data_IF_556729346689
#
_entry.id   IF_556729346689
#
_cell.length_a   1.000
_cell.length_b   1.000
_cell.length_c   1.000
_cell.angle_alpha   90.00
_cell.angle_beta   90.00
_cell.angle_gamma   90.00
#
_symmetry.space_group_name_H-M   'P 1'
#
loop_
_entity.id
_entity.type
_entity.pdbx_description
1 polymer ?
#
# COMPACT_ATOMS: atom_id res chain seq x y z
N UNK A 1 -24.46 1.88 -11.83
CA UNK A 1 -23.43 0.86 -12.08
C UNK A 1 -24.00 -0.28 -12.99
N UNK A 2 -25.26 -0.56 -12.36
CA UNK A 2 -25.64 -1.69 -13.56
C UNK A 2 -26.25 -1.46 -14.81
N UNK A 3 -26.51 0.14 -15.03
CA UNK A 3 -26.60 0.52 -16.63
C UNK A 3 -25.19 -0.17 -17.39
N UNK A 4 -24.16 0.50 -16.97
CA UNK A 4 -22.90 0.43 -17.29
C UNK A 4 -22.54 -1.10 -17.56
N UNK A 5 -22.73 -1.70 -16.63
CA UNK A 5 -22.13 -3.45 -16.66
C UNK A 5 -23.24 -4.29 -17.50
N UNK A 6 -24.29 -3.60 -17.82
CA UNK A 6 -25.76 -4.56 -19.24
C UNK A 6 -25.39 -3.61 -20.03
N UNK A 7 -24.49 -2.16 -20.15
CA UNK A 7 -24.38 -2.01 -21.89
C UNK A 7 -22.93 -2.17 -22.25
N UNK A 8 -21.86 -2.74 -21.51
CA UNK A 8 -20.68 -3.30 -22.03
C UNK A 8 -20.27 -4.65 -21.61
N UNK A 9 -20.74 -5.30 -22.70
CA UNK A 9 -20.02 -6.36 -22.65
C UNK A 9 -18.80 -6.69 -22.33
N UNK A 10 -17.64 -6.10 -22.60
CA UNK A 10 -16.54 -6.53 -22.17
C UNK A 10 -15.96 -6.34 -20.61
N UNK A 11 -17.18 -5.26 -20.27
CA UNK A 11 -17.14 -5.37 -18.55
C UNK A 11 -17.89 -6.48 -17.53
N UNK A 12 -18.53 -7.19 -18.65
CA UNK A 12 -19.39 -8.36 -18.35
C UNK A 12 -18.85 -9.08 -18.23
N UNK A 13 -17.86 -9.32 -19.36
CA UNK A 13 -17.13 -10.30 -19.72
C UNK A 13 -16.10 -10.62 -18.08
N UNK A 14 -14.84 -9.49 -17.98
CA UNK A 14 -14.37 -9.12 -16.96
C UNK A 14 -14.68 -9.65 -15.70
N UNK A 15 -15.69 -9.32 -15.15
CA UNK A 15 -16.75 -9.23 -13.83
C UNK A 15 -17.00 -10.92 -13.56
N UNK A 16 -17.64 -11.74 -14.96
CA UNK A 16 -17.79 -12.83 -14.75
C UNK A 16 -16.54 -13.84 -14.97
N UNK A 17 -15.22 -13.74 -15.03
CA UNK A 17 -14.03 -13.68 -15.29
C UNK A 17 -13.55 -13.80 -13.49
N UNK A 18 -13.11 -12.52 -13.40
CA UNK A 18 -12.99 -12.36 -11.88
C UNK A 18 -13.99 -13.50 -10.81
N UNK A 19 -14.60 -13.63 -10.82
CA UNK A 19 -16.27 -14.42 -9.93
C UNK A 19 -15.88 -15.99 -10.48
N UNK A 20 -15.94 -16.28 -11.79
CA UNK A 20 -15.19 -17.55 -12.03
C UNK A 20 -13.39 -18.03 -11.50
N UNK A 21 -12.88 -17.26 -11.11
CA UNK A 21 -11.36 -17.42 -10.51
C UNK A 21 -11.36 -17.36 -8.86
N UNK A 22 -12.13 -16.08 -8.80
CA UNK A 22 -12.73 -15.83 -7.12
C UNK A 22 -13.01 -17.27 -6.48
N UNK A 23 -13.98 -18.02 -7.08
CA UNK A 23 -14.98 -19.21 -6.79
C UNK A 23 -14.18 -20.28 -7.02
N UNK A 24 -13.40 -20.58 -8.27
CA UNK A 24 -12.30 -21.47 -8.56
C UNK A 24 -11.48 -21.45 -7.65
N UNK A 25 -11.19 -20.73 -6.66
CA UNK A 25 -9.79 -20.85 -5.66
C UNK A 25 -9.93 -20.82 -4.30
N UNK A 26 -11.15 -20.35 -3.92
CA UNK A 26 -12.14 -20.76 -2.70
C UNK A 26 -13.04 -21.76 -3.02
N UNK A 27 -12.29 -22.86 -2.04
CA UNK A 27 -12.64 -24.25 -1.79
C UNK A 27 -14.27 -24.50 -1.15
N UNK A 28 -14.86 -22.98 -0.53
CA UNK A 28 -15.81 -23.60 0.39
C UNK A 28 -16.79 -22.75 -0.74
N UNK A 29 -17.15 -22.22 -1.87
CA UNK A 29 -17.56 -21.56 -3.00
C UNK A 29 -17.90 -22.40 -4.11
N UNK A 30 -17.33 -23.13 -4.84
CA UNK A 30 -17.66 -23.54 -6.16
C UNK A 30 -16.32 -24.24 -6.55
N UNK A 31 -16.94 -26.17 -6.96
CA UNK A 31 -16.13 -26.74 -7.60
C UNK A 31 -15.88 -26.59 -9.35
N UNK A 32 -14.89 -26.15 -9.57
CA UNK A 32 -14.41 -26.49 -10.87
C UNK A 32 -13.95 -27.62 -11.34
N UNK A 33 -14.41 -28.19 -12.58
CA UNK A 33 -13.73 -29.32 -13.39
C UNK A 33 -12.66 -28.89 -13.99
N UNK A 34 -11.37 -29.33 -14.59
CA UNK A 34 -10.43 -28.90 -14.64
C UNK A 34 -10.54 -28.08 -16.14
N UNK A 35 -11.68 -28.82 -16.92
CA UNK A 35 -11.67 -28.19 -18.04
C UNK A 35 -12.17 -26.68 -18.01
N UNK A 36 -13.42 -26.47 -16.96
CA UNK A 36 -13.64 -24.86 -16.53
C UNK A 36 -12.48 -24.29 -16.14
N UNK A 37 -11.78 -25.08 -15.71
CA UNK A 37 -10.24 -23.67 -14.89
C UNK A 37 -9.55 -23.16 -16.26
N UNK A 38 -9.44 -24.63 -17.12
CA UNK A 38 -8.40 -24.08 -18.42
C UNK A 38 -9.50 -22.72 -19.40
N UNK A 39 -10.53 -22.71 -19.24
CA UNK A 39 -11.79 -22.38 -20.42
C UNK A 39 -10.93 -20.73 -19.35
N UNK A 40 -11.79 -20.80 -18.56
CA UNK A 40 -11.11 -19.54 -17.71
C UNK A 40 -9.68 -18.57 -17.87
N UNK A 41 -8.83 -19.67 -17.87
CA UNK A 41 -7.27 -19.24 -18.39
C UNK A 41 -7.38 -18.53 -19.46
N UNK A 42 -8.14 -19.33 -20.37
CA UNK A 42 -7.93 -19.45 -21.81
C UNK A 42 -8.88 -17.58 -21.94
N UNK A 43 -10.01 -17.69 -21.44
CA UNK A 43 -10.76 -16.02 -21.73
C UNK A 43 -9.67 -15.60 -20.98
N UNK A 44 -9.41 -15.26 -19.74
CA UNK A 44 -8.24 -14.06 -19.07
C UNK A 44 -7.42 -13.84 -19.78
N UNK A 45 -6.40 -14.75 -20.63
CA UNK A 45 -5.60 -14.18 -21.36
C UNK A 45 -6.06 -13.31 -22.71
N UNK A 46 -7.47 -13.59 -23.26
CA UNK A 46 -7.56 -13.26 -24.62
C UNK A 46 -8.14 -11.64 -24.23
N UNK A 47 -8.77 -11.60 -22.82
CA UNK A 47 -9.56 -10.37 -22.21
C UNK A 47 -7.84 -9.21 -21.56
N UNK A 48 -7.17 -10.18 -21.33
CA UNK A 48 -5.90 -9.43 -20.79
C UNK A 48 -5.09 -8.50 -21.74
N UNK A 49 -5.01 -9.48 -23.10
CA UNK A 49 -4.45 -8.89 -24.38
C UNK A 49 -5.18 -7.79 -24.70
N UNK A 50 -6.48 -8.28 -24.72
CA UNK A 50 -7.62 -6.95 -25.48
C UNK A 50 -7.03 -5.39 -24.69
N UNK A 51 -7.44 -5.93 -23.33
CA UNK A 51 -6.86 -4.75 -22.09
C UNK A 51 -5.76 -3.63 -22.08
N UNK A 52 -4.51 -4.99 -22.78
CA UNK A 52 -3.45 -4.69 -22.65
C UNK A 52 -2.95 -3.39 -23.82
N UNK A 53 -4.00 -4.00 -25.17
CA UNK A 53 -3.87 -3.08 -26.08
C UNK A 53 -4.43 -1.23 -26.07
N UNK A 54 -5.17 -1.97 -25.54
CA UNK A 54 -6.41 -0.59 -25.31
C UNK A 54 -5.51 0.80 -24.28
N UNK A 55 -4.99 0.13 -22.92
CA UNK A 55 -4.28 0.86 -22.17
C UNK A 55 -3.00 1.60 -23.19
N UNK A 56 -2.15 0.64 -23.67
CA UNK A 56 -0.98 1.47 -24.59
C UNK A 56 -1.38 2.53 -25.98
N UNK A 57 -2.16 2.15 -26.46
CA UNK A 57 -2.83 2.96 -27.67
C UNK A 57 -3.94 3.86 -26.97
N UNK A 58 -3.45 5.08 -27.39
CA UNK A 58 -4.04 6.34 -26.52
C UNK A 58 -5.44 6.25 -27.23
N UNK A 59 -6.63 5.74 -26.38
CA UNK A 59 -7.94 5.96 -27.01
C UNK A 59 -8.15 7.24 -26.96
N UNK A 60 -8.52 8.49 -28.06
CA UNK A 60 -8.92 9.57 -28.39
C UNK A 60 -10.39 9.62 -28.48
N UNK A 61 -10.94 8.00 -27.94
CA UNK A 61 -12.17 7.60 -28.51
C UNK A 61 -12.93 7.21 -26.99
N UNK A 62 -13.29 8.38 -25.84
CA UNK A 62 -14.08 8.29 -25.47
C UNK A 62 -14.14 7.63 -24.02
N UNK A 63 -13.78 5.62 -24.54
CA UNK A 63 -14.00 4.65 -23.43
C UNK A 63 -13.16 4.58 -22.47
N UNK A 64 -12.67 5.35 -22.39
CA UNK A 64 -11.12 5.40 -20.85
C UNK A 64 -11.82 4.67 -19.57
N UNK A 65 -13.05 5.09 -19.40
CA UNK A 65 -13.32 4.68 -18.16
C UNK A 65 -13.70 2.84 -17.96
N UNK A 66 -14.40 2.39 -19.40
CA UNK A 66 -14.82 1.00 -18.89
C UNK A 66 -13.06 0.46 -19.20
N UNK A 67 -12.40 0.67 -19.94
CA UNK A 67 -10.98 0.27 -19.90
C UNK A 67 -10.35 0.28 -18.08
N UNK A 68 -10.35 1.06 -17.82
CA UNK A 68 -9.59 0.88 -16.40
C UNK A 68 -10.56 0.35 -15.15
N UNK A 69 -11.78 0.19 -15.48
CA UNK A 69 -12.73 -0.39 -14.69
C UNK A 69 -12.41 -1.92 -15.11
N UNK A 70 -12.38 -2.49 -16.16
CA UNK A 70 -11.55 -3.71 -16.59
C UNK A 70 -10.39 -3.98 -16.33
N UNK A 71 -9.65 -3.10 -15.95
CA UNK A 71 -7.93 -3.55 -16.17
C UNK A 71 -7.96 -3.48 -14.34
N UNK A 72 -8.30 -2.64 -13.54
CA UNK A 72 -8.61 -2.74 -11.94
C UNK A 72 -9.10 -4.05 -11.17
N UNK A 73 -9.69 -4.58 -12.52
CA UNK A 73 -10.52 -6.20 -11.82
C UNK A 73 -9.96 -7.42 -12.47
N UNK A 74 -9.21 -6.85 -13.27
CA UNK A 74 -8.04 -8.03 -14.07
C UNK A 74 -6.80 -7.87 -13.12
N UNK A 75 -6.54 -7.14 -12.07
CA UNK A 75 -5.57 -7.17 -11.78
C UNK A 75 -5.86 -7.79 -10.14
N UNK A 76 -7.07 -8.42 -9.79
CA UNK A 76 -7.53 -9.11 -9.07
C UNK A 76 -7.30 -10.64 -9.35
N UNK A 77 -7.13 -11.00 -10.84
CA UNK A 77 -7.31 -12.14 -11.52
C UNK A 77 -5.46 -12.28 -11.50
N UNK A 78 -5.44 -11.44 -11.53
CA UNK A 78 -3.64 -11.54 -11.44
C UNK A 78 -3.34 -12.08 -9.99
N UNK A 79 -3.17 -11.43 -9.13
CA UNK A 79 -3.62 -11.93 -7.68
C UNK A 79 -4.06 -12.84 -7.04
N UNK A 80 -5.03 -13.58 -7.71
CA UNK A 80 -5.24 -15.01 -7.98
C UNK A 80 -5.00 -16.01 -8.45
N UNK A 81 -4.58 -16.12 -9.42
CA UNK A 81 -3.65 -16.65 -10.50
C UNK A 81 -2.29 -17.03 -10.22
N UNK A 82 -1.29 -15.90 -9.90
CA UNK A 82 -0.29 -15.38 -9.73
C UNK A 82 0.23 -15.61 -7.84
N UNK A 83 1.00 -17.09 -8.14
CA UNK A 83 1.48 -16.98 -6.64
C UNK A 83 2.51 -16.37 -6.36
N UNK A 84 3.84 -15.81 -7.52
CA UNK A 84 4.70 -14.88 -7.35
C UNK A 84 4.50 -13.63 -6.99
N UNK A 85 3.29 -13.01 -7.64
CA UNK A 85 2.66 -11.33 -7.62
C UNK A 85 3.58 -11.16 -8.58
N UNK A 86 4.36 -11.48 -9.49
CA UNK A 86 5.14 -10.82 -9.97
C UNK A 86 4.56 -9.91 -11.42
N UNK A 87 3.54 -10.46 -12.05
CA UNK A 87 2.37 -10.19 -13.10
C UNK A 87 1.87 -9.15 -12.37
N UNK A 88 1.01 -8.87 -11.60
CA UNK A 88 0.84 -7.99 -10.69
C UNK A 88 1.24 -7.01 -10.64
N UNK A 89 2.30 -7.13 -10.36
CA UNK A 89 3.49 -6.23 -9.89
C UNK A 89 3.65 -5.09 -11.43
N UNK A 90 3.90 -5.64 -12.96
CA UNK A 90 3.95 -4.92 -13.81
C UNK A 90 2.50 -4.64 -14.28
N UNK A 91 1.45 -5.55 -13.97
CA UNK A 91 0.63 -4.50 -14.68
C UNK A 91 -0.16 -3.52 -13.69
N UNK A 92 0.01 -3.73 -12.65
CA UNK A 92 -0.46 -1.94 -11.64
C UNK A 92 0.47 -0.70 -11.80
N UNK A 93 1.67 -1.12 -12.36
CA UNK A 93 2.49 -0.27 -13.21
C UNK A 93 2.04 0.47 -14.47
N UNK A 94 1.93 -0.45 -14.95
CA UNK A 94 1.37 -0.11 -16.31
C UNK A 94 -0.07 0.69 -16.06
N UNK A 95 -1.12 0.03 -15.55
CA UNK A 95 -2.41 0.56 -15.12
C UNK A 95 -1.97 2.06 -14.71
N UNK A 96 -1.42 2.39 -13.53
CA UNK A 96 -0.84 3.76 -12.80
C UNK A 96 -0.04 4.63 -14.20
N UNK A 97 0.91 4.75 -14.96
CA UNK A 97 1.27 5.43 -15.98
C UNK A 97 0.22 5.69 -16.97
N UNK A 98 -0.86 4.67 -17.30
CA UNK A 98 -2.41 4.85 -18.21
C UNK A 98 -3.43 6.31 -17.26
N UNK A 99 -3.23 5.78 -15.80
CA UNK A 99 -4.29 6.66 -15.46
C UNK A 99 -3.66 8.10 -15.04
N UNK A 100 -2.20 7.70 -15.33
CA UNK A 100 -1.35 9.39 -14.71
C UNK A 100 -1.59 10.03 -16.09
N UNK A 101 -1.77 9.48 -17.56
CA UNK A 101 -1.68 9.96 -18.80
C UNK A 101 -2.52 10.46 -19.01
N UNK A 102 -3.89 9.92 -18.58
CA UNK A 102 -5.21 10.06 -18.99
C UNK A 102 -5.79 11.18 -17.90
N UNK A 103 -4.83 11.65 -16.82
CA UNK A 103 -5.24 12.38 -15.75
C UNK A 103 -5.71 13.82 -15.80
N UNK A 104 -4.43 14.30 -16.72
CA UNK A 104 -4.62 15.59 -17.62
C UNK A 104 -5.82 16.52 -18.04
N UNK A 105 -7.19 15.63 -17.90
CA UNK A 105 -8.17 15.80 -18.68
C UNK A 105 -8.99 17.50 -17.62
N UNK A 106 -9.31 18.34 -18.39
CA UNK A 106 -9.85 19.26 -17.51
C UNK A 106 -11.44 19.12 -17.40
N UNK A 107 -12.34 18.75 -17.84
CA UNK A 107 -13.43 17.73 -17.31
C UNK A 107 -13.40 17.17 -16.23
N UNK A 108 -14.61 17.92 -15.71
CA UNK A 108 -14.52 17.24 -13.88
C UNK A 108 -15.19 15.54 -13.75
N UNK A 109 -14.42 15.05 -13.12
CA UNK A 109 -14.16 13.64 -12.73
C UNK A 109 -15.82 13.21 -12.76
N UNK A 110 -16.19 12.07 -12.91
CA UNK A 110 -17.39 11.48 -12.62
C UNK A 110 -16.86 10.25 -11.16
N UNK A 111 -18.07 10.64 -9.99
CA UNK A 111 -17.83 9.72 -8.64
C UNK A 111 -17.14 8.59 -9.54
N UNK A 112 -17.24 7.56 -9.42
CA UNK A 112 -17.29 6.31 -10.47
C UNK A 112 -15.26 6.25 -10.95
N UNK A 113 -15.48 6.94 -11.24
CA UNK A 113 -14.31 7.00 -12.24
C UNK A 113 -12.87 8.08 -11.15
N UNK A 114 -13.38 8.55 -10.15
CA UNK A 114 -12.63 9.42 -9.35
C UNK A 114 -12.15 8.06 -7.96
N UNK A 115 -12.77 7.35 -7.94
CA UNK A 115 -12.75 6.10 -6.92
C UNK A 115 -12.19 4.94 -7.83
N UNK A 116 -12.12 4.64 -8.90
CA UNK A 116 -10.97 4.01 -10.05
C UNK A 116 -9.85 4.28 -9.81
N UNK A 117 -9.57 5.73 -10.05
CA UNK A 117 -8.54 6.28 -10.40
C UNK A 117 -7.67 6.27 -8.96
N UNK A 118 -8.77 6.33 -7.56
CA UNK A 118 -7.77 6.19 -6.12
C UNK A 118 -7.35 4.65 -6.01
N UNK A 119 -8.57 3.73 -6.66
CA UNK A 119 -7.74 2.33 -6.43
C UNK A 119 -6.42 2.17 -7.14
N UNK A 120 -6.42 2.43 -8.74
CA UNK A 120 -5.22 2.75 -8.96
C UNK A 120 -4.01 2.94 -8.45
N UNK A 121 -4.36 4.45 -7.95
CA UNK A 121 -3.24 4.81 -6.26
C UNK A 121 -2.80 4.18 -5.58
N UNK A 122 -3.84 3.41 -4.76
CA UNK A 122 -3.71 2.37 -3.64
C UNK A 122 -3.03 1.47 -4.06
N UNK A 123 -3.46 0.50 -5.02
CA UNK A 123 -2.41 -0.50 -5.35
C UNK A 123 -0.82 -0.53 -5.91
N UNK A 124 -0.71 0.81 -6.70
CA UNK A 124 0.76 1.07 -6.61
C UNK A 124 1.25 1.60 -5.40
N UNK A 125 0.77 1.98 -4.68
CA UNK A 125 1.40 2.68 -3.54
C UNK A 125 1.56 0.98 -2.20
N UNK A 126 0.54 0.35 -2.71
CA UNK A 126 1.26 -1.46 -2.16
C UNK A 126 2.33 -2.20 -2.77
N UNK A 127 2.05 -1.92 -3.62
CA UNK A 127 3.43 -2.32 -4.77
C UNK A 127 4.58 -1.93 -4.29
N UNK A 128 4.42 -0.55 -4.32
CA UNK A 128 5.97 0.20 -3.99
C UNK A 128 6.45 -0.34 -2.58
N UNK A 129 5.82 0.01 -2.06
CA UNK A 129 5.87 -0.85 -0.11
C UNK A 129 6.21 -2.27 -0.34
N UNK A 130 5.38 -2.93 -0.85
CA UNK A 130 5.90 -4.45 -0.90
C UNK A 130 7.20 -4.76 -1.44
N UNK A 131 7.83 -4.09 -2.35
CA UNK A 131 8.83 -4.10 -3.13
C UNK A 131 9.96 -3.42 -2.49
N UNK A 132 9.74 -2.15 -1.89
CA UNK A 132 10.77 -1.31 -1.73
C UNK A 132 10.93 -0.33 -2.77
N UNK A 133 10.34 0.04 -4.00
CA UNK A 133 10.72 0.44 -5.22
C UNK A 133 9.77 1.78 -5.04
N UNK A 134 10.46 2.44 -5.97
CA UNK A 134 9.57 3.74 -6.28
C UNK A 134 8.22 3.75 -7.02
N UNK A 135 7.65 4.83 -6.41
CA UNK A 135 6.51 5.09 -7.21
C UNK A 135 6.35 5.57 -9.13
N UNK A 136 7.73 6.35 -9.11
CA UNK A 136 7.48 7.49 -10.33
C UNK A 136 6.42 7.05 -11.19
N UNK A 137 5.44 7.90 -11.74
CA UNK A 137 5.58 8.80 -12.83
C UNK A 137 5.67 10.33 -12.49
N UNK A 138 6.58 10.63 -12.26
CA UNK A 138 6.16 12.50 -12.06
C UNK A 138 5.07 12.94 -10.78
N UNK A 139 5.01 12.62 -9.64
CA UNK A 139 4.71 12.97 -8.95
C UNK A 139 5.44 14.42 -8.62
N UNK A 140 4.98 15.51 -8.77
CA UNK A 140 6.10 16.61 -7.97
C UNK A 140 6.41 16.53 -6.91
N UNK A 141 7.30 16.35 -6.78
CA UNK A 141 7.85 16.72 -5.11
C UNK A 141 7.62 17.52 -4.33
N UNK A 142 6.69 17.65 -4.10
CA UNK A 142 5.90 18.46 -3.10
C UNK A 142 6.35 18.36 -1.68
N UNK A 143 7.92 18.71 -1.58
CA UNK A 143 8.70 18.50 -0.13
C UNK A 143 7.98 19.16 0.53
N UNK A 144 7.25 20.81 0.47
CA UNK A 144 6.69 21.57 0.70
C UNK A 144 5.14 21.26 1.67
N UNK A 145 4.78 20.34 0.87
CA UNK A 145 3.01 19.91 1.48
C UNK A 145 2.63 18.70 2.33
N UNK A 146 4.37 18.11 2.52
CA UNK A 146 4.61 16.77 3.48
C UNK A 146 4.57 16.75 4.30
N UNK A 147 3.28 16.38 5.19
CA UNK A 147 2.93 16.50 6.66
C UNK A 147 2.52 17.89 7.02
N UNK A 148 0.98 18.50 6.39
CA UNK A 148 0.26 19.13 6.36
C UNK A 148 -1.06 18.64 6.45
N UNK A 149 -0.98 17.23 6.99
CA UNK A 149 -2.84 16.74 7.23
C UNK A 149 -3.36 17.99 8.70
N UNK A 150 -2.61 18.63 9.44
CA UNK A 150 -3.09 18.78 10.43
C UNK A 150 -4.03 19.82 10.52
N UNK A 151 -3.74 21.06 9.17
CA UNK A 151 -4.33 21.72 8.08
C UNK A 151 -5.93 21.61 8.00
N UNK A 152 -5.59 20.16 7.58
CA UNK A 152 -6.93 19.50 6.59
C UNK A 152 -7.88 18.93 7.76
N UNK A 153 -7.55 18.63 9.28
CA UNK A 153 -8.64 17.66 10.21
C UNK A 153 -9.20 18.83 10.77
N UNK A 154 -10.63 18.43 10.98
CA UNK A 154 -11.24 19.70 11.63
C UNK A 154 -10.85 19.79 12.95
N UNK A 155 -11.06 20.91 13.30
CA UNK A 155 -10.62 21.03 14.95
C UNK A 155 -11.03 20.10 16.10
N UNK A 156 -10.16 19.42 16.66
CA UNK A 156 -10.71 18.58 18.12
C UNK A 156 -12.49 19.34 18.59
N UNK A 157 -13.26 18.25 18.26
CA UNK A 157 -14.52 18.59 18.81
C UNK A 157 -15.83 19.30 18.07
N UNK A 158 -15.34 18.96 16.93
CA UNK A 158 -16.40 19.30 15.68
C UNK A 158 -17.16 18.09 15.49
N UNK A 159 -18.17 17.54 15.36
CA UNK A 159 -18.70 16.41 14.86
C UNK A 159 -17.61 15.25 13.82
N UNK A 160 -17.45 14.01 14.10
CA UNK A 160 -16.87 13.94 13.01
C UNK A 160 -17.53 13.11 11.71
N UNK A 161 -18.90 13.88 12.04
CA UNK A 161 -19.69 13.41 10.48
C UNK A 161 -19.75 14.19 9.36
N UNK A 162 -18.39 15.50 9.85
CA UNK A 162 -18.03 16.86 9.01
C UNK A 162 -17.62 16.11 8.06
N UNK A 163 -16.43 15.18 7.67
CA UNK A 163 -16.01 14.40 6.14
C UNK A 163 -16.49 13.24 5.98
N UNK A 164 -16.61 12.92 4.38
CA UNK A 164 -17.20 11.73 3.77
C UNK A 164 -16.40 10.93 3.92
N UNK A 165 -16.68 9.52 3.61
CA UNK A 165 -15.99 8.36 3.07
C UNK A 165 -15.00 8.45 2.24
N UNK A 166 -15.34 9.10 1.23
CA UNK A 166 -14.42 9.30 0.02
C UNK A 166 -13.24 10.53 0.79
N UNK A 167 -13.53 11.29 1.37
CA UNK A 167 -12.46 12.67 1.55
C UNK A 167 -11.57 11.85 2.56
N UNK A 168 -12.06 10.70 3.39
CA UNK A 168 -11.17 9.84 4.49
C UNK A 168 -10.13 9.17 3.42
N UNK A 169 -10.98 8.86 2.15
CA UNK A 169 -10.26 7.70 1.39
C UNK A 169 -9.18 8.12 0.06
N UNK A 170 -9.51 9.76 -0.33
CA UNK A 170 -8.55 10.49 -0.74
C UNK A 170 -7.25 10.89 -0.15
N UNK A 171 -7.06 11.24 1.33
CA UNK A 171 -6.30 11.51 2.41
C UNK A 171 -5.70 10.10 2.42
N UNK A 172 -6.21 9.04 2.57
CA UNK A 172 -5.40 7.86 2.69
C UNK A 172 -4.71 7.35 1.61
N UNK A 173 -5.10 7.96 0.09
CA UNK A 173 -4.05 7.76 -0.30
C UNK A 173 -2.88 8.06 -0.85
N UNK A 174 -3.19 9.34 -0.42
CA UNK A 174 -2.19 10.19 -0.36
C UNK A 174 -1.02 9.91 0.62
N UNK A 175 -1.38 9.24 2.03
CA UNK A 175 -0.61 8.84 3.13
C UNK A 175 -0.24 7.36 2.75
N UNK A 176 -0.48 6.81 1.77
CA UNK A 176 0.26 5.83 1.44
C UNK A 176 1.33 6.18 0.29
N UNK A 177 0.70 6.76 -0.33
CA UNK A 177 1.89 7.66 -1.63
C UNK A 177 3.14 7.61 -0.86
N UNK A 178 2.95 8.70 0.52
CA UNK A 178 4.07 9.14 1.07
C UNK A 178 5.10 8.21 1.79
N UNK A 179 4.05 7.00 2.59
CA UNK A 179 4.84 6.52 3.27
C UNK A 179 5.75 5.64 2.39
N UNK A 180 5.21 5.26 1.17
CA UNK A 180 5.84 4.17 -0.15
C UNK A 180 7.15 5.30 -0.57
N UNK A 181 6.85 6.50 -1.10
CA UNK A 181 7.76 7.43 -1.13
C UNK A 181 9.11 7.41 -0.46
N UNK A 182 8.88 7.43 1.53
CA UNK A 182 9.83 7.84 2.31
C UNK A 182 10.09 6.22 2.23
N UNK A 183 9.91 5.38 2.30
CA UNK A 183 10.39 3.89 2.36
C UNK A 183 11.54 3.74 1.27
N UNK A 184 11.17 3.82 -0.27
CA UNK A 184 11.91 4.11 -0.90
C UNK A 184 13.36 4.83 -0.96
N UNK A 185 13.00 6.26 -0.32
CA UNK A 185 13.99 7.25 -0.34
C UNK A 185 15.21 7.10 1.03
N UNK A 186 14.57 6.20 2.22
CA UNK A 186 15.14 6.27 2.93
C UNK A 186 16.11 4.90 2.80
N UNK A 187 15.68 3.90 2.23
CA UNK A 187 16.43 2.39 1.75
C UNK A 187 17.21 2.96 0.83
N UNK A 188 17.19 3.71 -0.18
CA UNK A 188 18.33 4.42 -1.03
C UNK A 188 19.34 5.31 -0.32
N UNK A 189 19.15 5.79 0.57
CA UNK A 189 19.84 6.99 1.02
C UNK A 189 20.81 6.10 2.12
N UNK A 190 20.38 5.22 2.71
CA UNK A 190 20.91 3.94 3.27
C UNK A 190 21.98 3.07 2.55
N UNK A 191 21.27 3.02 1.59
CA UNK A 191 22.37 2.28 0.65
C UNK A 191 23.63 3.09 -0.03
N UNK A 192 23.16 4.13 -0.19
CA UNK A 192 24.04 5.23 -0.61
C UNK A 192 25.28 5.67 0.62
N UNK A 193 24.59 5.65 1.68
CA UNK A 193 25.50 5.87 3.06
C UNK A 193 26.49 5.03 3.18
N UNK A 194 26.06 3.97 3.24
CA UNK A 194 26.93 2.56 3.15
C UNK A 194 28.11 2.48 2.23
N UNK A 195 28.13 2.76 0.76
CA UNK A 195 28.95 2.81 -0.16
C UNK A 195 29.57 3.99 0.00
N UNK A 196 29.25 4.90 0.52
CA UNK A 196 30.12 5.93 0.83
C UNK A 196 31.43 6.21 2.13
N UNK A 197 30.78 4.77 2.44
CA UNK A 197 31.81 4.16 4.34
C UNK A 197 31.69 5.80 5.04
N UNK A 198 30.50 5.63 5.11
CA UNK A 198 29.76 7.22 6.59
C UNK A 198 30.13 6.11 7.93
N UNK A 199 31.20 6.58 7.90
CA UNK A 199 31.37 5.85 9.47
C UNK A 199 31.19 6.28 10.56
N UNK A 200 29.97 5.79 11.91
CA UNK A 200 30.44 6.60 12.50
C UNK A 200 31.50 6.55 13.56
N UNK A 201 32.15 7.46 13.35
CA UNK A 201 33.86 8.17 13.60
C UNK A 201 32.94 9.51 14.84
N UNK A 202 33.37 8.89 16.36
CA UNK A 202 33.06 9.56 17.20
C UNK A 202 33.99 10.60 17.20
N UNK A 203 34.86 10.93 16.78
CA UNK A 203 35.91 12.22 16.47
C UNK A 203 35.37 13.29 15.40
N UNK A 204 34.86 12.84 14.82
CA UNK A 204 34.24 13.64 13.61
C UNK A 204 33.29 14.43 13.88
N UNK A 205 32.46 13.67 14.71
CA UNK A 205 31.31 14.25 15.37
C UNK A 205 31.28 15.47 16.46
N UNK A 206 32.45 15.90 16.59
CA UNK A 206 32.64 16.70 18.00
C UNK A 206 33.06 18.32 17.32
N UNK A 207 33.09 18.82 16.22
CA UNK A 207 33.05 20.02 14.96
C UNK A 207 32.07 20.59 15.00
N UNK A 208 31.69 21.30 15.81
CA UNK A 208 30.33 22.31 16.01
C UNK A 208 30.84 23.66 14.43
N UNK A 209 29.95 23.74 13.61
CA UNK A 209 30.56 24.02 12.14
C UNK A 209 31.32 23.13 11.40
N UNK A 210 30.95 21.93 11.27
CA UNK A 210 31.55 20.78 10.08
C UNK A 210 30.41 20.98 9.19
N UNK A 211 30.72 21.16 7.62
CA UNK A 211 29.67 21.61 7.14
C UNK A 211 29.16 20.64 6.59
N UNK A 212 27.90 19.78 6.30
CA UNK A 212 27.22 19.06 6.05
C UNK A 212 27.61 18.97 4.49
N UNK A 213 27.99 17.48 4.29
CA UNK A 213 27.84 16.88 3.01
C UNK A 213 26.40 17.50 2.02
N UNK A 214 26.11 17.03 0.66
CA UNK A 214 25.04 17.10 0.04
C UNK A 214 24.03 15.74 0.97
N UNK A 215 24.80 14.93 1.00
CA UNK A 215 24.34 13.43 0.96
C UNK A 215 23.62 13.86 2.36
N UNK A 216 24.61 13.96 3.59
CA UNK A 216 24.08 13.84 4.88
C UNK A 216 22.95 15.33 5.02
N UNK A 217 23.19 16.27 4.19
CA UNK A 217 21.78 17.20 4.09
C UNK A 217 20.64 16.60 4.01
N UNK A 218 20.48 15.63 3.10
CA UNK A 218 18.92 14.81 2.36
C UNK A 218 18.90 14.17 3.17
N UNK A 219 19.79 13.48 4.89
CA UNK A 219 19.48 12.94 5.33
C UNK A 219 18.85 13.10 6.49
N UNK A 220 19.21 14.77 6.30
CA UNK A 220 18.58 15.30 7.82
C UNK A 220 17.03 15.66 7.21
N UNK A 221 17.31 16.46 5.88
CA UNK A 221 15.83 16.49 5.22
C UNK A 221 14.63 15.48 5.31
N UNK A 222 15.28 13.92 5.23
CA UNK A 222 14.64 12.78 5.16
C UNK A 222 13.75 12.18 6.64
N UNK A 223 15.11 12.88 7.42
CA UNK A 223 14.65 12.97 8.86
C UNK A 223 13.59 13.75 9.71
N UNK A 224 13.48 14.86 9.06
CA UNK A 224 12.70 16.35 8.99
C UNK A 224 11.26 15.49 8.75
N UNK A 225 11.04 15.23 7.51
CA UNK A 225 10.12 14.93 6.84
C UNK A 225 9.94 13.59 7.55
N UNK A 226 10.41 12.32 7.63
CA UNK A 226 9.72 12.09 8.15
C UNK A 226 8.74 11.88 9.86
N UNK A 227 9.78 12.76 10.88
CA UNK A 227 8.99 13.15 11.67
C UNK A 227 7.84 13.69 11.81
N UNK A 228 7.79 14.49 10.85
CA UNK A 228 6.72 15.20 10.44
C UNK A 228 5.18 14.23 9.80
N UNK A 229 5.66 13.91 9.10
CA UNK A 229 4.72 12.69 8.97
C UNK A 229 4.05 11.61 9.75
N UNK A 230 5.15 11.50 10.68
CA UNK A 230 4.95 10.10 12.34
C UNK A 230 3.68 10.94 12.89
N UNK A 231 4.12 12.32 13.20
CA UNK A 231 3.47 12.99 14.14
C UNK A 231 1.50 13.38 13.33
N UNK A 232 1.21 13.58 12.42
CA UNK A 232 0.60 13.69 11.01
C UNK A 232 -0.39 12.51 11.42
N UNK A 233 0.14 11.36 11.42
CA UNK A 233 -0.16 9.61 11.53
C UNK A 233 -0.90 9.89 12.53
N UNK A 234 -0.15 10.27 14.00
CA UNK A 234 -0.62 9.91 15.31
C UNK A 234 -1.54 10.75 15.66
N UNK A 235 -1.45 11.79 14.92
CA UNK A 235 -2.95 13.07 15.28
C UNK A 235 -4.20 12.24 14.33
N UNK A 236 -3.99 11.81 13.44
CA UNK A 236 -5.03 10.79 12.48
C UNK A 236 -5.57 9.73 13.53
N UNK A 237 -4.35 8.75 13.75
CA UNK A 237 -4.68 7.54 14.83
C UNK A 237 -5.87 8.01 16.05
N UNK A 238 -5.26 9.44 16.68
CA UNK A 238 -6.22 10.23 17.56
C UNK A 238 -7.40 10.00 17.25
N UNK A 239 -7.53 10.62 16.31
CA UNK A 239 -8.64 11.04 15.43
C UNK A 239 -10.04 10.09 15.51
N UNK A 240 -9.21 8.95 14.33
CA UNK A 240 -10.14 7.79 13.94
C UNK A 240 -10.28 6.81 15.23
N UNK A 241 -9.59 7.16 16.51
CA UNK A 241 -9.60 5.75 18.12
C UNK A 241 -11.19 6.79 18.81
N UNK A 242 -11.71 7.95 18.14
CA UNK A 242 -12.73 9.04 19.03
C UNK A 242 -14.32 8.35 17.98
N UNK A 243 -14.56 7.27 16.79
CA UNK A 243 -15.07 6.80 16.22
C UNK A 243 -15.66 5.24 16.45
N UNK A 244 -16.80 5.25 16.78
CA UNK A 244 -17.59 3.68 16.04
C UNK A 244 -17.27 3.29 14.97
N UNK A 245 -16.62 2.41 14.55
CA UNK A 245 -15.35 1.81 13.76
C UNK A 245 -16.47 0.91 12.50
N UNK A 246 -16.40 2.22 11.62
CA UNK A 246 -17.36 1.55 10.19
C UNK A 246 -15.78 0.76 9.27
N UNK A 247 -16.32 -0.18 8.55
CA UNK A 247 -15.20 -1.25 7.79
C UNK A 247 -14.21 -0.18 7.18
N UNK A 248 -14.36 0.88 6.61
CA UNK A 248 -13.22 1.92 5.93
C UNK A 248 -12.10 2.38 7.22
N UNK A 249 -13.40 3.05 8.22
CA UNK A 249 -12.22 3.38 9.62
C UNK A 249 -11.28 2.05 10.20
N UNK A 250 -11.58 1.24 10.38
CA UNK A 250 -10.73 -0.71 10.45
C UNK A 250 -10.17 -0.34 9.65
N UNK A 251 -9.84 -0.55 8.29
CA UNK A 251 -8.72 -0.80 7.36
C UNK A 251 -7.79 1.19 7.52
N UNK A 252 -8.10 1.97 7.50
CA UNK A 252 -7.16 3.33 7.59
C UNK A 252 -6.45 3.07 9.03
N UNK A 253 -7.25 2.48 10.03
CA UNK A 253 -6.43 2.23 11.45
C UNK A 253 -5.27 0.79 11.31
N UNK A 254 -5.75 0.11 10.41
CA UNK A 254 -4.55 -1.08 10.58
C UNK A 254 -3.71 -0.68 9.87
N UNK A 255 -3.43 0.57 8.99
CA UNK A 255 -2.33 1.19 7.69
C UNK A 255 -1.96 1.81 8.57
N UNK A 256 -2.43 2.74 9.73
CA UNK A 256 -1.64 4.05 10.38
C UNK A 256 -1.11 3.96 11.40
N UNK A 257 -1.57 2.59 12.02
CA UNK A 257 -0.48 1.87 13.00
C UNK A 257 0.66 1.31 12.55
N UNK A 258 0.74 0.68 11.25
CA UNK A 258 1.75 0.05 10.44
C UNK A 258 2.93 1.34 9.96
N UNK A 259 2.38 2.36 9.65
CA UNK A 259 3.05 3.02 8.86
C UNK A 259 4.20 3.91 10.10
N UNK A 260 3.08 3.92 11.18
CA UNK A 260 3.82 4.78 12.56
C UNK A 260 4.93 3.71 13.20
N UNK A 261 4.78 2.33 13.01
CA UNK A 261 5.67 1.41 13.46
C UNK A 261 7.11 1.22 11.84
N UNK A 262 6.80 1.71 10.81
CA UNK A 262 7.55 1.31 9.63
C UNK A 262 8.31 2.51 9.67
N UNK A 263 7.57 3.48 10.27
CA UNK A 263 8.76 4.73 9.98
C UNK A 263 9.79 5.03 11.31
N UNK A 264 9.57 4.29 12.26
CA UNK A 264 10.04 3.80 13.33
C UNK A 264 11.07 2.80 13.09
N UNK A 265 10.89 1.73 12.00
CA UNK A 265 12.30 0.65 11.54
C UNK A 265 12.79 1.38 10.78
N UNK A 266 12.78 2.34 9.83
CA UNK A 266 13.64 2.72 8.77
C UNK A 266 14.68 3.45 9.54
N UNK A 267 14.96 3.91 10.63
CA UNK A 267 15.95 4.74 11.01
C UNK A 267 16.04 4.05 12.75
N UNK A 268 15.59 2.61 12.20
CA UNK A 268 16.78 1.59 13.83
C UNK A 268 18.01 1.67 13.20
N UNK A 269 18.40 1.46 11.66
CA UNK A 269 19.88 1.54 11.64
C UNK A 269 20.87 2.44 11.86
N UNK A 270 21.81 1.96 12.69
CA UNK A 270 23.20 3.07 12.99
C UNK A 270 23.79 4.16 12.36
N UNK A 271 23.65 3.31 10.81
CA UNK A 271 23.88 4.87 10.27
C UNK A 271 23.62 6.21 10.36
N UNK A 272 21.72 6.39 11.08
CA UNK A 272 21.05 7.66 10.80
C UNK A 272 21.97 7.85 11.91
N UNK A 273 22.44 7.53 12.79
CA UNK A 273 23.51 8.30 14.02
C UNK A 273 24.58 9.30 13.44
N UNK A 274 24.88 8.96 12.37
CA UNK A 274 26.00 10.06 11.31
C UNK A 274 25.65 11.29 11.33
N UNK A 275 24.25 11.45 11.19
CA UNK A 275 23.51 12.71 11.28
C UNK A 275 23.62 13.65 12.30
N UNK A 276 23.40 12.80 13.36
CA UNK A 276 23.79 13.82 14.88
C UNK A 276 22.07 14.62 14.96
N UNK A 277 21.17 13.92 14.82
CA UNK A 277 20.10 15.02 14.86
C UNK A 277 19.04 14.00 15.70
N UNK A 278 17.81 14.34 16.18
CA UNK A 278 16.56 13.24 16.47
C UNK A 278 16.20 12.51 15.93
N UNK A 279 15.80 11.11 15.76
CA UNK A 279 15.43 10.30 14.78
C UNK A 279 14.22 10.02 15.07
N UNK A 280 13.03 9.73 14.62
CA UNK A 280 11.69 9.49 14.75
C UNK A 280 11.76 8.29 15.10
N UNK A 281 12.22 7.55 15.90
CA UNK A 281 12.28 5.99 16.65
C UNK A 281 11.29 6.15 17.74
N UNK A 282 10.54 5.07 17.82
CA UNK A 282 9.23 4.56 19.20
C UNK A 282 9.93 4.12 19.73
N UNK A 283 10.11 3.98 21.19
CA UNK A 283 10.38 2.95 22.34
C UNK A 283 9.80 1.84 21.72
N UNK A 284 10.59 0.88 21.81
CA UNK A 284 10.12 -0.35 21.63
C UNK A 284 8.88 -1.49 22.08
N UNK A 285 8.38 -0.37 23.66
CA UNK A 285 6.71 -0.87 23.99
C UNK A 285 6.16 0.00 23.06
N UNK A 286 6.05 1.23 22.74
CA UNK A 286 5.30 1.91 22.14
C UNK A 286 5.05 0.67 20.54
N UNK A 287 5.56 0.61 19.72
CA UNK A 287 6.01 -0.19 18.15
C UNK A 287 5.18 -1.25 18.50
N UNK A 288 5.87 -2.14 19.75
CA UNK A 288 4.57 -3.15 19.94
C UNK A 288 3.08 -2.84 20.14
N UNK A 289 3.03 -2.18 21.07
CA UNK A 289 1.42 -1.65 20.97
C UNK A 289 0.81 -1.16 19.55
N UNK A 290 1.56 -0.40 18.82
CA UNK A 290 1.37 -0.08 17.51
C UNK A 290 0.84 -1.43 16.74
N UNK A 291 2.20 -1.99 16.51
CA UNK A 291 1.84 -3.39 15.56
C UNK A 291 0.60 -4.36 16.00
N UNK A 292 0.32 -4.13 17.38
CA UNK A 292 -0.60 -5.00 17.88
C UNK A 292 -2.34 -4.48 17.90
N UNK A 293 -2.40 -3.08 17.75
CA UNK A 293 -3.32 -2.51 17.19
C UNK A 293 -3.51 -2.32 15.81
N UNK A 294 -2.54 -2.19 15.01
CA UNK A 294 -2.39 -3.00 13.32
C UNK A 294 -2.97 -4.24 12.98
N UNK A 295 -2.45 -5.17 13.89
CA UNK A 295 -3.02 -6.30 13.92
C UNK A 295 -4.26 -7.04 13.70
N UNK A 296 -4.75 -6.00 15.14
CA UNK A 296 -5.77 -6.51 15.52
C UNK A 296 -7.30 -5.58 14.84
N UNK A 297 -6.73 -4.64 14.01
CA UNK A 297 -7.65 -3.73 12.84
C UNK A 297 -7.74 -4.62 11.42
N UNK A 298 -6.50 -5.05 10.72
CA UNK A 298 -6.41 -5.97 10.07
C UNK A 298 -7.25 -7.18 10.23
N UNK A 299 -7.42 -7.86 11.29
CA UNK A 299 -7.91 -9.19 11.96
C UNK A 299 -9.50 -8.85 11.47
N UNK A 300 -10.16 -7.86 11.82
CA UNK A 300 -11.20 -7.60 12.00
C UNK A 300 -11.62 -6.91 10.90
N UNK A 301 -11.44 -6.56 9.87
CA UNK A 301 -11.37 -6.11 8.17
C UNK A 301 -11.82 -7.50 7.84
N UNK A 302 -10.43 -8.44 7.90
CA UNK A 302 -10.34 -9.36 7.53
C UNK A 302 -11.51 -10.68 7.14
N UNK A 303 -12.01 -10.10 8.17
CA UNK A 303 -13.38 -11.40 8.75
C UNK A 303 -14.67 -11.12 7.92
N UNK A 304 -14.98 -10.07 7.37
CA UNK A 304 -15.96 -9.25 6.90
C UNK A 304 -15.70 -9.17 4.92
N UNK A 305 -14.06 -8.98 5.01
CA UNK A 305 -13.38 -8.76 3.34
C UNK A 305 -13.74 -9.55 2.57
N UNK A 306 -13.88 -9.54 1.17
CA UNK A 306 -14.00 -10.16 0.22
C UNK A 306 -12.30 -10.37 -0.96
N UNK A 307 -12.36 -9.19 -1.99
CA UNK A 307 -11.46 -9.59 -2.57
C UNK A 307 -10.34 -8.65 -2.17
N UNK A 308 -10.87 -7.22 -1.55
CA UNK A 308 -10.03 -6.12 -0.51
C UNK A 308 -9.32 -6.94 0.75
N UNK A 309 -9.58 -8.38 1.01
CA UNK A 309 -8.44 -8.59 1.91
C UNK A 309 -7.31 -8.99 1.48
N UNK A 310 -6.93 -9.07 0.25
CA UNK A 310 -5.69 -8.59 0.41
C UNK A 310 -4.98 -7.26 0.73
N UNK A 311 -5.50 -6.53 0.70
CA UNK A 311 -4.83 -5.19 0.57
C UNK A 311 -4.21 -5.04 2.27
N UNK A 312 -4.78 -5.98 3.03
CA UNK A 312 -4.49 -6.07 3.99
C UNK A 312 -2.74 -7.05 4.11
N UNK A 313 -2.45 -7.53 3.80
CA UNK A 313 -1.33 -8.61 3.36
C UNK A 313 -0.20 -7.38 3.32
N UNK A 314 0.62 -6.47 3.18
CA UNK A 314 1.47 -5.62 3.32
C UNK A 314 1.30 -5.55 4.79
N UNK A 315 0.80 -5.15 5.01
CA UNK A 315 0.72 -4.96 6.70
C UNK A 315 1.35 -5.52 7.59
N UNK A 316 1.77 -6.99 7.41
CA UNK A 316 1.64 -8.13 7.59
C UNK A 316 3.51 -7.77 8.19
N UNK A 317 4.30 -7.36 6.92
CA UNK A 317 5.88 -7.37 7.09
C UNK A 317 6.49 -6.92 8.48
N UNK A 318 5.67 -5.19 8.33
CA UNK A 318 5.90 -4.15 9.28
C UNK A 318 5.38 -4.59 10.93
N UNK A 319 4.49 -5.32 11.23
CA UNK A 319 3.44 -5.99 12.29
C UNK A 319 4.64 -7.60 12.66
N UNK A 320 5.50 -7.77 11.82
CA UNK A 320 6.15 -8.99 12.09
C UNK A 320 7.54 -8.72 12.89
N UNK A 321 7.64 -7.64 11.99
CA UNK A 321 9.22 -7.23 12.63
C UNK A 321 9.04 -6.44 14.01
N UNK A 322 7.88 -6.68 14.55
CA UNK A 322 8.16 -6.10 15.89
C UNK A 322 8.08 -7.59 17.20
N UNK A 323 7.90 -8.39 16.29
CA UNK A 323 7.56 -9.87 17.40
C UNK A 323 8.65 -10.67 18.03
N UNK A 324 8.54 -10.95 18.67
CA UNK A 324 9.78 -11.59 19.42
C UNK A 324 9.27 -13.19 19.77
N UNK A 325 7.89 -13.45 20.27
CA UNK A 325 7.40 -14.56 20.66
C UNK A 325 7.28 -15.85 19.78
N UNK A 326 6.93 -16.68 20.07
CA UNK A 326 6.50 -17.81 19.31
C UNK A 326 4.43 -17.83 19.09
N UNK A 327 4.50 -17.51 19.78
CA UNK A 327 2.25 -17.02 19.97
C UNK A 327 2.07 -16.28 19.26
N UNK A 328 2.74 -14.83 19.18
CA UNK A 328 2.69 -14.00 18.54
C UNK A 328 3.14 -14.06 16.88
N UNK A 329 3.77 -14.49 16.56
CA UNK A 329 3.97 -15.19 15.19
C UNK A 329 3.15 -16.08 14.41
N UNK A 330 2.81 -16.77 15.42
CA UNK A 330 1.04 -17.91 15.72
C UNK A 330 0.10 -16.86 14.77
N UNK A 331 -0.15 -16.14 15.56
CA UNK A 331 -1.31 -15.32 14.76
C UNK A 331 -0.90 -14.58 13.31
N UNK A 332 0.30 -13.88 13.16
CA UNK A 332 0.69 -13.83 11.87
C UNK A 332 0.40 -14.96 10.71
N UNK A 333 0.75 -16.34 11.22
CA UNK A 333 0.74 -17.54 10.32
C UNK A 333 -0.71 -17.84 10.19
N UNK A 334 -1.51 -17.64 11.26
CA UNK A 334 -2.99 -17.93 11.00
C UNK A 334 -3.83 -16.57 10.25
N UNK A 335 -3.38 -15.63 10.29
CA UNK A 335 -3.63 -14.15 9.18
C UNK A 335 -3.86 -15.09 7.75
N UNK A 336 -2.38 -15.11 7.31
CA UNK A 336 -2.22 -15.47 6.00
C UNK A 336 -2.77 -16.79 5.73
N UNK A 337 -2.90 -17.64 6.52
CA UNK A 337 -3.74 -18.75 5.94
C UNK A 337 -5.27 -18.66 6.09
N UNK A 338 -5.80 -17.36 6.80
CA UNK A 338 -7.10 -17.09 6.36
C UNK A 338 -7.26 -15.97 5.19
N UNK A 339 -5.93 -15.58 4.59
CA UNK A 339 -6.00 -14.84 3.46
C UNK A 339 -5.76 -15.91 2.22
N UNK A 340 -5.17 -17.32 2.34
CA UNK A 340 -5.09 -18.57 1.52
C UNK A 340 -6.48 -19.55 1.60
N UNK A 341 -7.18 -19.48 3.21
CA UNK A 341 -8.67 -19.72 2.51
C UNK A 341 -9.39 -19.07 2.01
N UNK A 342 -9.31 -17.73 1.48
CA UNK A 342 -10.32 -16.93 0.44
C UNK A 342 -9.57 -16.66 -0.63
N UNK A 343 -8.56 -17.44 -1.22
CA UNK A 343 -8.20 -18.22 -2.55
C UNK A 343 -6.84 -17.06 -2.95
N UNK A 344 -6.05 -16.62 -2.04
CA UNK A 344 -4.87 -15.56 -2.35
C UNK A 344 -3.66 -16.16 -2.06
N UNK A 345 -3.22 -17.27 -2.60
CA UNK A 345 -2.11 -17.86 -2.54
C UNK A 345 -0.56 -17.64 -2.38
N UNK A 346 -0.96 -15.95 -3.14
CA UNK A 346 0.45 -15.16 -3.57
C UNK A 346 0.68 -14.87 -1.70
N UNK A 347 -0.07 -14.88 -0.70
CA UNK A 347 0.20 -15.12 0.71
C UNK A 347 1.28 -16.07 1.41
N UNK A 348 1.47 -16.32 0.38
CA UNK A 348 2.80 -17.53 1.36
C UNK A 348 4.35 -17.17 0.89
N UNK A 349 4.70 -15.99 -0.16
CA UNK A 349 5.29 -14.65 -0.38
C UNK A 349 5.61 -13.91 0.73
N UNK A 350 4.61 -13.65 1.23
CA UNK A 350 4.60 -12.73 2.41
C UNK A 350 5.22 -13.99 3.89
N UNK A 351 4.74 -15.15 4.17
CA UNK A 351 4.91 -15.76 5.04
C UNK A 351 7.17 -15.93 4.46
N UNK A 352 6.89 -16.93 3.33
CA UNK A 352 8.39 -16.82 3.03
C UNK A 352 9.36 -15.81 3.76
N UNK A 353 8.94 -14.44 3.16
CA UNK A 353 9.74 -13.27 3.79
C UNK A 353 9.60 -12.98 5.08
N UNK A 354 8.61 -12.68 5.82
CA UNK A 354 8.91 -13.10 7.32
C UNK A 354 9.36 -13.66 7.56
N UNK A 355 9.49 -15.28 7.51
CA UNK A 355 9.76 -16.24 7.94
C UNK A 355 11.61 -15.94 8.02
N UNK A 356 12.18 -16.13 7.13
CA UNK A 356 13.23 -15.33 6.68
C UNK A 356 13.88 -14.45 7.29
N UNK A 357 13.05 -13.01 7.79
CA UNK A 357 13.54 -12.32 8.76
C UNK A 357 13.61 -12.49 9.90
N UNK A 358 12.76 -13.41 10.34
CA UNK A 358 12.67 -14.27 11.42
C UNK A 358 13.92 -14.98 11.83
N UNK A 359 14.24 -15.76 10.55
CA UNK A 359 15.76 -16.46 10.89
C UNK A 359 16.91 -15.75 11.20
N UNK A 360 16.48 -14.61 10.96
CA UNK A 360 18.08 -13.93 10.87
C UNK A 360 18.45 -12.88 11.75
N UNK A 361 17.45 -13.10 12.67
CA UNK A 361 17.56 -12.73 13.73
C UNK A 361 18.07 -13.31 15.08
#
# INVERSE_FOLDING_TARGET
>A
MTSMIQENKILQDTVSLVGGFYASRSSNLLTFSKNEKRDLVVQWRQLQKSVALGIKEVSSDGKSDVLLACALLLSFVQILDDTSGRSWCAWVYQLHAFVWRNGKSVAPLTPLLRSMRRLARIMNALRALCLEQDLDLALPFRSHDLGSRVDHLPPHGQDASALSDDQLLDYFCEDLEMWAKLQWLTADWKTRSKELGLRLDPELRKFPGRRLSEHEYQGVELTCIASRFQRDIIASLLWYSGENGSSVTNMLLAFYHCVSVDISLMFCDSVWLSLNCELPVMTHQMSYEQATNALQHAEKGLQSSYLEAIFYAPTLYTVSMTRRYKSERSRIVDFISRLKQKGFFVADQFLSVIEEAWAAR
#
